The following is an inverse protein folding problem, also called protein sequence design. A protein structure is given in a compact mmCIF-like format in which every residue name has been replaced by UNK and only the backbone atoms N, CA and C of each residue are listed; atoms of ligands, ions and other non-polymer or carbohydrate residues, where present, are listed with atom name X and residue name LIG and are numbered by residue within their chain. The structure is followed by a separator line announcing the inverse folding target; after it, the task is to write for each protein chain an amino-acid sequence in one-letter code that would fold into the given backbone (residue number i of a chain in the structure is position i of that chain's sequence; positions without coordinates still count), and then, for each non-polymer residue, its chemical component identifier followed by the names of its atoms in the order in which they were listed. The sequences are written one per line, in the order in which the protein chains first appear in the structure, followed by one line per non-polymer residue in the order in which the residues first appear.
data_IF_549197292075
#
_entry.id   IF_549197292075
#
_cell.length_a   1.000
_cell.length_b   1.000
_cell.length_c   1.000
_cell.angle_alpha   90.00
_cell.angle_beta   90.00
_cell.angle_gamma   90.00
#
_symmetry.space_group_name_H-M   'P 1'
#
loop_
_entity.id
_entity.type
_entity.pdbx_description
1 polymer ?
#
# COMPACT_ATOMS: atom_id res chain seq x y z
N UNK A 1 9.54 40.15 -41.70
CA UNK A 1 8.51 39.36 -41.95
C UNK A 1 8.99 38.29 -40.60
N UNK A 2 7.93 37.71 -39.34
CA UNK A 2 8.54 37.05 -38.14
C UNK A 2 8.67 35.50 -38.86
N UNK A 3 9.50 35.13 -38.47
CA UNK A 3 9.35 33.34 -38.33
C UNK A 3 8.55 33.00 -37.37
N UNK A 4 8.04 31.74 -38.16
CA UNK A 4 7.01 31.09 -36.99
C UNK A 4 7.64 29.49 -37.44
N UNK A 5 7.94 29.34 -36.00
CA UNK A 5 8.71 27.61 -35.78
C UNK A 5 7.11 26.93 -35.11
N UNK A 6 7.02 26.08 -35.60
CA UNK A 6 6.17 24.73 -35.35
C UNK A 6 7.83 23.56 -34.79
N UNK A 7 7.45 23.51 -33.44
CA UNK A 7 7.81 22.37 -33.01
C UNK A 7 7.18 20.97 -33.48
N UNK A 8 7.76 19.85 -34.12
CA UNK A 8 6.72 18.40 -34.06
C UNK A 8 8.14 17.64 -34.36
N UNK A 9 7.96 16.58 -33.50
CA UNK A 9 8.68 15.03 -34.12
C UNK A 9 8.71 14.90 -35.28
N UNK A 10 9.78 14.85 -35.51
CA UNK A 10 9.98 13.86 -37.39
C UNK A 10 9.03 12.91 -37.48
N UNK A 11 8.97 11.75 -36.60
CA UNK A 11 8.46 10.30 -36.68
C UNK A 11 7.05 10.93 -35.98
N UNK A 12 6.21 11.94 -35.61
CA UNK A 12 5.28 12.03 -35.26
C UNK A 12 4.06 11.92 -36.38
N UNK A 13 2.71 10.95 -35.85
CA UNK A 13 1.35 10.93 -36.57
C UNK A 13 1.16 12.45 -36.94
N UNK A 14 1.33 13.17 -35.78
CA UNK A 14 0.77 14.57 -36.38
C UNK A 14 1.71 15.54 -36.89
N UNK A 15 2.72 15.28 -37.55
CA UNK A 15 3.72 15.66 -38.24
C UNK A 15 3.13 16.21 -39.80
N UNK A 16 2.09 15.23 -40.30
CA UNK A 16 1.49 15.66 -41.62
C UNK A 16 0.35 16.82 -41.03
N UNK A 17 -0.52 16.37 -40.15
CA UNK A 17 -1.29 17.74 -39.94
C UNK A 17 -0.15 19.06 -39.79
N UNK A 18 0.39 19.27 -39.36
CA UNK A 18 1.67 20.35 -39.01
C UNK A 18 1.93 21.02 -40.01
N UNK A 19 2.75 20.09 -41.55
CA UNK A 19 3.58 20.36 -42.60
C UNK A 19 2.02 21.11 -43.31
N UNK A 20 0.90 20.61 -43.68
CA UNK A 20 -0.45 21.28 -43.74
C UNK A 20 -0.79 22.45 -43.40
N UNK A 21 -0.71 22.73 -41.74
CA UNK A 21 -0.76 24.01 -41.24
C UNK A 21 0.42 25.09 -41.91
N UNK A 22 1.33 24.81 -42.24
CA UNK A 22 2.70 25.12 -42.30
C UNK A 22 2.03 26.10 -43.59
N UNK A 23 1.73 25.05 -44.95
CA UNK A 23 1.89 25.05 -45.98
C UNK A 23 0.15 25.99 -46.07
N UNK A 24 -0.79 26.32 -45.67
CA UNK A 24 -1.98 27.15 -45.77
C UNK A 24 -1.61 28.44 -44.46
N UNK A 25 -1.04 27.74 -44.02
CA UNK A 25 -0.52 29.54 -43.45
C UNK A 25 0.35 30.09 -43.79
N UNK A 26 1.16 29.64 -44.76
CA UNK A 26 2.28 30.50 -45.33
C UNK A 26 1.55 31.33 -46.76
N UNK A 27 0.00 30.27 -47.41
CA UNK A 27 -0.12 30.88 -48.64
C UNK A 27 -0.90 32.17 -47.35
N UNK A 28 -1.91 31.78 -46.68
CA UNK A 28 -2.73 33.04 -45.63
C UNK A 28 -1.97 34.26 -45.52
N UNK A 29 -0.72 34.32 -44.68
CA UNK A 29 0.00 34.97 -43.78
C UNK A 29 1.37 35.76 -45.04
N UNK A 30 1.18 35.28 -46.75
CA UNK A 30 2.48 35.55 -46.98
C UNK A 30 3.06 36.81 -47.37
N UNK A 31 3.78 37.00 -47.07
CA UNK A 31 4.91 38.31 -47.15
C UNK A 31 4.85 39.18 -45.43
N UNK A 32 4.13 38.57 -44.44
CA UNK A 32 3.71 38.89 -43.34
C UNK A 32 4.79 37.82 -42.61
N UNK A 33 4.38 36.81 -42.07
CA UNK A 33 5.03 36.01 -41.67
C UNK A 33 5.68 34.33 -42.80
N UNK A 34 6.66 33.61 -42.11
CA UNK A 34 7.19 32.29 -42.32
C UNK A 34 7.68 31.45 -41.68
N UNK A 35 6.42 30.59 -42.10
CA UNK A 35 5.51 29.55 -41.04
C UNK A 35 6.91 28.10 -41.49
N UNK A 36 7.52 27.39 -40.84
CA UNK A 36 8.23 26.46 -40.63
C UNK A 36 8.29 25.90 -39.64
N UNK A 37 8.95 24.08 -39.76
CA UNK A 37 8.74 23.35 -38.90
C UNK A 37 10.04 23.18 -38.71
N UNK A 38 10.25 23.01 -37.27
CA UNK A 38 11.49 22.48 -36.38
C UNK A 38 11.29 21.41 -35.75
N UNK A 39 13.00 20.45 -36.36
CA UNK A 39 12.74 18.60 -36.02
C UNK A 39 12.93 18.93 -34.20
N UNK A 40 11.64 18.82 -33.65
CA UNK A 40 11.76 18.43 -32.41
C UNK A 40 13.13 17.16 -31.89
N UNK A 41 13.22 17.57 -31.13
CA UNK A 41 14.43 16.79 -30.23
C UNK A 41 13.87 15.29 -29.23
N UNK A 42 14.29 14.87 -29.87
CA UNK A 42 14.19 13.46 -29.51
C UNK A 42 14.74 13.14 -28.32
N UNK A 43 14.93 11.57 -27.22
CA UNK A 43 16.19 11.09 -26.80
C UNK A 43 16.83 10.09 -27.88
N UNK A 44 16.44 9.98 -28.81
CA UNK A 44 17.00 9.70 -30.40
C UNK A 44 18.20 10.09 -30.77
N UNK A 45 18.19 11.65 -30.56
CA UNK A 45 18.92 12.69 -31.15
C UNK A 45 20.37 11.96 -30.94
N UNK A 46 21.16 12.03 -31.89
CA UNK A 46 22.93 11.76 -31.98
C UNK A 46 23.24 12.30 -30.77
N UNK A 47 23.00 13.81 -30.59
CA UNK A 47 24.23 14.42 -29.71
C UNK A 47 22.95 14.34 -28.69
N UNK A 48 22.11 13.73 -28.50
CA UNK A 48 21.21 13.80 -27.07
C UNK A 48 21.91 14.02 -25.47
N UNK A 49 22.28 11.95 -25.45
CA UNK A 49 23.33 12.41 -24.28
C UNK A 49 24.46 13.47 -23.87
N UNK A 50 25.17 13.92 -24.97
CA UNK A 50 25.81 15.11 -24.66
C UNK A 50 25.23 16.18 -24.34
N UNK A 51 24.25 16.40 -24.63
CA UNK A 51 23.63 18.12 -24.40
C UNK A 51 22.86 17.13 -22.92
N UNK A 52 22.25 16.19 -22.50
CA UNK A 52 22.51 15.73 -21.04
C UNK A 52 23.44 16.02 -20.39
N UNK A 53 24.76 14.87 -20.56
CA UNK A 53 25.83 15.81 -19.85
C UNK A 53 26.15 16.89 -19.74
N UNK A 54 25.64 18.31 -20.56
CA UNK A 54 26.30 19.39 -20.48
C UNK A 54 25.23 20.31 -19.85
N UNK A 55 23.87 19.72 -19.77
CA UNK A 55 23.08 20.98 -19.66
C UNK A 55 21.86 20.61 -18.49
N UNK A 56 21.98 19.28 -17.83
CA UNK A 56 21.59 18.54 -16.93
C UNK A 56 22.23 18.73 -15.95
N UNK A 57 21.24 18.77 -14.80
CA UNK A 57 22.21 18.76 -13.44
C UNK A 57 21.22 18.20 -12.28
N UNK A 58 21.34 16.79 -12.24
CA UNK A 58 20.42 16.34 -11.16
C UNK A 58 20.49 17.00 -9.65
N UNK A 59 21.29 17.10 -9.51
CA UNK A 59 21.69 17.89 -7.82
C UNK A 59 20.91 18.80 -7.52
N UNK A 60 21.22 19.88 -8.93
CA UNK A 60 20.19 21.22 -8.76
C UNK A 60 18.69 20.85 -8.99
N UNK A 61 18.66 20.11 -9.38
CA UNK A 61 17.22 19.52 -10.04
C UNK A 61 16.22 19.13 -8.50
N UNK A 62 16.90 19.05 -7.52
CA UNK A 62 16.61 18.49 -5.76
C UNK A 62 15.93 20.48 -5.73
N UNK A 63 16.50 20.85 -6.05
CA UNK A 63 16.12 22.46 -5.41
C UNK A 63 15.23 23.21 -5.95
N UNK A 64 14.52 22.44 -7.69
CA UNK A 64 14.18 23.25 -8.62
C UNK A 64 12.37 23.13 -7.76
N UNK A 65 11.79 23.93 -8.64
CA UNK A 65 10.07 24.03 -8.54
C UNK A 65 9.42 23.02 -8.65
N UNK A 66 10.10 22.44 -9.80
CA UNK A 66 9.55 21.06 -9.82
C UNK A 66 9.44 20.26 -8.58
N UNK A 67 10.77 19.99 -8.58
CA UNK A 67 11.02 18.87 -7.52
C UNK A 67 9.85 18.93 -6.44
N UNK A 68 9.56 20.02 -5.92
CA UNK A 68 8.88 20.46 -4.84
C UNK A 68 7.43 20.22 -5.28
N UNK A 69 7.01 20.23 -6.58
CA UNK A 69 5.48 20.32 -7.18
C UNK A 69 4.83 18.97 -6.72
N UNK A 70 3.87 18.97 -6.61
CA UNK A 70 3.26 17.63 -6.30
C UNK A 70 2.95 16.68 -7.59
N UNK A 71 3.43 17.38 -8.59
CA UNK A 71 3.56 16.70 -10.04
C UNK A 71 5.37 15.59 -10.03
N UNK A 72 5.81 16.13 -10.10
CA UNK A 72 7.24 15.62 -10.16
C UNK A 72 7.00 13.74 -8.99
N UNK A 73 7.08 12.86 -9.79
CA UNK A 73 6.96 11.85 -8.90
C UNK A 73 8.55 11.06 -9.20
N UNK A 74 9.30 11.62 -10.14
CA UNK A 74 10.86 11.09 -10.67
C UNK A 74 11.54 12.28 -10.86
N UNK A 75 12.96 11.99 -11.65
CA UNK A 75 13.52 12.74 -12.40
C UNK A 75 12.78 13.05 -13.74
N UNK A 76 13.27 14.29 -14.30
CA UNK A 76 12.87 14.66 -15.74
C UNK A 76 12.96 13.97 -16.63
N UNK A 77 12.06 13.38 -17.47
CA UNK A 77 11.77 12.63 -18.21
C UNK A 77 12.87 12.95 -19.77
N UNK A 78 13.30 12.26 -20.18
CA UNK A 78 14.15 12.49 -21.92
C UNK A 78 13.47 12.99 -22.46
N UNK A 79 11.86 12.82 -22.41
CA UNK A 79 11.37 13.27 -23.48
C UNK A 79 10.62 15.33 -23.12
N UNK A 80 10.94 15.30 -21.59
CA UNK A 80 10.75 16.51 -21.04
C UNK A 80 12.14 17.23 -21.58
N UNK A 81 13.16 16.81 -21.40
CA UNK A 81 14.24 17.66 -21.56
C UNK A 81 14.77 17.58 -23.32
N UNK A 82 14.22 16.84 -23.90
CA UNK A 82 13.56 17.15 -25.01
C UNK A 82 13.33 17.90 -25.83
N UNK A 83 11.93 17.87 -25.18
CA UNK A 83 10.95 19.44 -25.25
C UNK A 83 11.73 20.66 -24.98
N UNK A 84 12.53 20.91 -24.01
CA UNK A 84 13.18 21.76 -23.16
C UNK A 84 14.04 22.06 -24.15
N UNK A 85 15.15 21.26 -24.99
CA UNK A 85 16.25 21.29 -25.93
C UNK A 85 15.52 22.03 -27.14
N UNK A 86 14.49 21.62 -27.42
CA UNK A 86 13.72 21.88 -28.51
C UNK A 86 13.51 23.58 -28.74
N UNK A 87 12.74 23.97 -27.44
CA UNK A 87 12.51 25.26 -27.40
C UNK A 87 14.01 25.99 -27.12
N UNK A 88 14.79 25.51 -26.57
CA UNK A 88 16.45 26.20 -26.20
C UNK A 88 16.49 26.87 -27.66
N UNK A 89 16.87 25.20 -28.33
CA UNK A 89 17.68 25.53 -29.57
C UNK A 89 17.03 26.98 -30.65
N UNK A 90 15.44 26.85 -30.81
CA UNK A 90 14.78 28.01 -31.21
C UNK A 90 14.99 29.04 -30.20
N UNK A 91 15.44 29.64 -29.30
CA UNK A 91 15.72 30.65 -28.51
C UNK A 91 16.87 31.04 -29.06
N UNK A 92 18.45 29.91 -29.27
CA UNK A 92 19.55 30.29 -30.21
C UNK A 92 18.80 31.11 -31.53
N UNK A 93 18.62 30.36 -32.53
CA UNK A 93 17.81 30.79 -33.66
C UNK A 93 17.08 32.43 -33.68
N UNK A 94 16.59 32.49 -32.98
CA UNK A 94 16.19 33.74 -32.23
C UNK A 94 16.98 34.98 -32.04
N UNK A 95 17.94 34.38 -31.23
CA UNK A 95 19.37 35.20 -30.61
C UNK A 95 20.43 35.62 -32.21
N UNK A 96 20.30 34.50 -32.92
CA UNK A 96 21.59 34.81 -34.03
C UNK A 96 20.78 35.13 -35.64
N UNK A 97 19.22 35.39 -35.55
CA UNK A 97 18.97 36.29 -36.50
C UNK A 97 18.61 37.15 -36.26
N UNK A 98 18.57 37.51 -34.86
CA UNK A 98 18.26 38.49 -34.36
C UNK A 98 16.97 39.71 -35.01
N UNK A 99 15.92 39.04 -34.41
CA UNK A 99 14.81 39.04 -35.05
C UNK A 99 13.53 38.42 -34.04
N UNK A 100 12.22 38.85 -33.74
CA UNK A 100 11.27 38.26 -32.99
C UNK A 100 10.84 37.26 -33.61
N UNK A 101 11.05 35.90 -33.03
CA UNK A 101 10.40 35.14 -33.37
C UNK A 101 8.54 34.47 -32.68
N UNK A 102 8.14 33.60 -33.31
CA UNK A 102 6.94 33.00 -32.74
C UNK A 102 7.14 31.17 -32.76
N UNK A 103 6.88 30.27 -31.97
CA UNK A 103 7.30 29.19 -31.10
C UNK A 103 5.91 28.71 -31.24
N UNK A 104 5.74 27.51 -31.58
CA UNK A 104 4.03 26.64 -31.12
C UNK A 104 4.83 25.47 -31.15
N UNK A 105 3.96 24.67 -30.26
CA UNK A 105 3.62 23.03 -30.52
C UNK A 105 2.80 22.51 -31.54
N UNK A 106 3.20 21.43 -31.89
CA UNK A 106 2.50 20.67 -33.11
C UNK A 106 0.71 20.61 -32.78
N UNK A 107 0.74 20.49 -31.65
CA UNK A 107 -1.51 20.75 -30.95
C UNK A 107 -1.92 21.92 -31.43
N UNK A 108 -1.44 22.84 -31.83
CA UNK A 108 -2.03 24.13 -31.32
C UNK A 108 -2.71 24.71 -32.58
N UNK A 109 -3.88 24.74 -32.77
CA UNK A 109 -5.10 25.79 -34.27
C UNK A 109 -4.71 27.12 -34.13
N UNK A 110 -4.36 28.07 -35.33
CA UNK A 110 -4.58 29.69 -35.32
C UNK A 110 -5.68 30.30 -35.62
N UNK A 111 -6.25 30.91 -34.31
CA UNK A 111 -7.38 31.55 -33.96
C UNK A 111 -7.57 33.13 -35.50
N UNK A 112 -8.74 33.58 -35.57
CA UNK A 112 -8.86 34.77 -36.33
C UNK A 112 -8.45 35.63 -36.22
N UNK A 113 -7.41 35.98 -34.72
CA UNK A 113 -7.23 37.26 -34.69
C UNK A 113 -5.47 36.82 -34.21
N UNK A 114 -4.78 35.91 -34.99
CA UNK A 114 -3.22 34.97 -35.02
C UNK A 114 -2.76 36.75 -35.12
N UNK A 115 -2.80 37.47 -36.23
CA UNK A 115 -2.37 38.49 -36.74
C UNK A 115 -2.39 39.89 -36.14
N UNK A 116 -3.05 40.03 -35.68
CA UNK A 116 -3.03 41.13 -34.88
C UNK A 116 -2.66 40.87 -33.77
N UNK A 117 -2.71 39.89 -33.01
CA UNK A 117 -1.79 39.44 -32.15
C UNK A 117 -0.07 39.70 -32.27
N UNK A 118 -0.06 39.36 -33.19
CA UNK A 118 1.11 39.99 -33.55
C UNK A 118 1.89 40.85 -33.96
N UNK A 119 1.32 41.50 -34.17
CA UNK A 119 1.28 43.11 -34.57
C UNK A 119 1.73 43.64 -33.55
N UNK A 120 0.69 43.27 -32.66
CA UNK A 120 0.41 44.34 -31.56
C UNK A 120 1.87 43.49 -30.61
N UNK A 121 2.35 42.41 -30.37
CA UNK A 121 3.50 41.70 -30.15
C UNK A 121 4.52 42.92 -30.25
N UNK A 122 4.43 42.94 -31.49
CA UNK A 122 5.76 43.84 -32.36
C UNK A 122 5.36 45.43 -31.75
N UNK A 123 4.99 45.59 -31.63
CA UNK A 123 4.32 47.29 -31.14
C UNK A 123 4.73 47.16 -29.75
N UNK A 124 4.49 46.27 -28.62
CA UNK A 124 4.52 46.11 -27.76
C UNK A 124 6.37 46.01 -26.77
N UNK A 125 6.49 46.92 -25.63
CA UNK A 125 7.54 46.53 -24.85
C UNK A 125 8.22 44.97 -24.22
N UNK A 126 6.97 44.15 -24.89
CA UNK A 126 7.46 42.95 -24.12
C UNK A 126 8.14 41.80 -24.79
N UNK A 127 8.96 41.39 -23.73
CA UNK A 127 10.29 40.68 -24.65
C UNK A 127 9.66 39.11 -24.90
N UNK A 128 8.60 38.58 -24.24
CA UNK A 128 8.27 37.71 -23.62
C UNK A 128 6.68 37.45 -23.51
N UNK A 129 5.36 36.53 -24.74
CA UNK A 129 4.28 36.85 -24.35
C UNK A 129 3.46 35.40 -25.10
N UNK A 130 2.34 35.07 -23.74
CA UNK A 130 2.14 33.76 -24.30
C UNK A 130 0.71 33.81 -25.08
N UNK A 131 0.41 33.28 -26.29
CA UNK A 131 0.10 33.56 -27.52
C UNK A 131 -1.32 32.17 -26.94
N UNK A 132 -0.90 31.26 -25.81
CA UNK A 132 -2.21 30.19 -25.33
C UNK A 132 -1.76 29.99 -24.16
N UNK A 133 -2.66 30.06 -22.96
CA UNK A 133 -2.54 29.57 -22.11
C UNK A 133 -3.28 29.02 -20.84
N UNK A 134 -3.35 28.58 -20.05
CA UNK A 134 -4.49 27.89 -19.30
C UNK A 134 -3.80 28.05 -17.74
N UNK A 135 -5.48 28.53 -16.94
CA UNK A 135 -5.04 28.00 -15.50
C UNK A 135 -4.84 26.43 -14.92
N UNK A 136 -4.15 26.44 -14.21
CA UNK A 136 -4.41 25.44 -13.26
C UNK A 136 -5.66 24.68 -12.14
N UNK A 137 -6.13 23.83 -12.38
CA UNK A 137 -6.84 23.44 -11.59
C UNK A 137 -7.32 23.70 -10.10
N UNK A 138 -8.49 24.64 -9.60
CA UNK A 138 -8.65 25.18 -8.47
C UNK A 138 -8.32 26.72 -7.98
N UNK A 139 -7.48 27.49 -9.39
CA UNK A 139 -7.81 28.79 -9.38
C UNK A 139 -9.09 29.41 -9.83
N UNK A 140 -9.28 30.11 -8.98
CA UNK A 140 -10.59 30.95 -9.08
C UNK A 140 -10.28 32.27 -9.12
N UNK A 141 -9.87 32.53 -10.98
CA UNK A 141 -9.40 34.32 -11.19
C UNK A 141 -11.01 35.36 -10.98
N UNK A 142 -10.75 36.49 -11.05
CA UNK A 142 -11.29 37.60 -11.02
C UNK A 142 -11.91 37.25 -12.29
N UNK A 143 -11.06 37.30 -13.29
CA UNK A 143 -11.76 37.81 -14.92
C UNK A 143 -11.65 37.03 -15.75
N UNK A 144 -11.61 35.39 -15.39
CA UNK A 144 -11.89 34.64 -15.86
C UNK A 144 -11.19 34.16 -17.17
N UNK A 145 -10.00 35.14 -17.27
CA UNK A 145 -9.54 35.56 -18.12
C UNK A 145 -9.33 33.92 -19.30
N UNK A 146 -9.07 33.33 -18.96
CA UNK A 146 -8.38 31.94 -19.60
C UNK A 146 -8.99 30.40 -18.99
N UNK A 147 -8.88 29.63 -20.02
CA UNK A 147 -9.92 28.13 -19.43
C UNK A 147 -8.84 27.64 -18.34
N UNK A 148 -9.66 27.14 -17.59
CA UNK A 148 -9.55 25.95 -16.59
C UNK A 148 -9.37 24.84 -16.82
N UNK A 149 -8.23 23.95 -16.53
CA UNK A 149 -7.99 22.64 -17.27
C UNK A 149 -8.54 21.77 -15.48
N UNK A 150 -9.96 20.77 -16.41
CA UNK A 150 -9.93 19.93 -15.14
C UNK A 150 -9.57 18.09 -15.93
N UNK A 151 -9.26 17.33 -14.34
CA UNK A 151 -8.10 16.15 -15.31
C UNK A 151 -9.75 14.96 -15.24
N UNK A 152 -10.70 15.39 -14.60
CA UNK A 152 -12.42 14.44 -14.71
C UNK A 152 -12.98 13.68 -15.84
N UNK A 153 -12.07 12.87 -16.75
CA UNK A 153 -12.99 12.07 -17.52
C UNK A 153 -12.69 10.32 -17.02
N UNK A 154 -12.32 10.01 -16.17
CA UNK A 154 -11.67 8.56 -16.59
C UNK A 154 -12.08 8.16 -14.42
N UNK A 155 -13.45 7.52 -14.17
CA UNK A 155 -13.20 6.39 -13.35
C UNK A 155 -15.12 6.05 -13.14
N UNK A 156 -15.66 5.38 -13.51
CA UNK A 156 -16.96 4.71 -13.46
C UNK A 156 -16.66 3.04 -13.95
N UNK A 157 -16.47 2.58 -13.06
CA UNK A 157 -16.01 0.77 -12.94
C UNK A 157 -16.62 0.73 -11.24
N UNK A 158 -18.17 0.46 -11.27
CA UNK A 158 -18.94 -0.21 -10.25
C UNK A 158 -18.67 -1.43 -10.10
N UNK A 159 -17.64 -1.93 -9.35
CA UNK A 159 -17.80 -3.53 -8.20
C UNK A 159 -18.36 -3.41 -7.27
N UNK A 160 -19.30 -4.51 -7.47
CA UNK A 160 -20.63 -4.74 -6.76
C UNK A 160 -19.94 -5.95 -6.33
N UNK A 161 -20.11 -5.74 -4.68
CA UNK A 161 -19.79 -7.00 -3.56
C UNK A 161 -20.90 -8.07 -4.16
N UNK A 162 -20.07 -9.39 -3.40
CA UNK A 162 -20.71 -11.06 -3.69
C UNK A 162 -21.15 -10.49 -1.91
N UNK A 163 -22.69 -11.26 -1.73
CA UNK A 163 -23.06 -11.44 -0.53
C UNK A 163 -22.80 -13.32 -0.18
N UNK A 164 -21.95 -13.05 1.08
CA UNK A 164 -21.81 -14.09 1.70
C UNK A 164 -22.80 -14.53 3.21
N UNK A 165 -23.70 -15.60 3.22
CA UNK A 165 -24.31 -15.70 4.83
C UNK A 165 -23.90 -17.16 5.51
N UNK A 166 -24.14 -16.92 7.19
CA UNK A 166 -22.98 -17.77 7.57
C UNK A 166 -23.91 -19.19 7.99
N UNK A 167 -22.74 -19.82 8.75
CA UNK A 167 -22.96 -21.33 9.43
C UNK A 167 -23.49 -21.62 10.55
N UNK A 168 -24.48 -22.53 11.09
CA UNK A 168 -25.22 -22.62 11.82
C UNK A 168 -24.56 -23.60 12.87
N UNK A 169 -24.06 -23.13 14.17
CA UNK A 169 -23.93 -24.14 15.06
C UNK A 169 -24.38 -24.94 15.99
N UNK A 170 -24.69 -25.90 16.57
CA UNK A 170 -24.64 -26.69 17.53
C UNK A 170 -24.22 -27.10 18.47
N UNK A 171 -24.63 -26.57 19.91
CA UNK A 171 -23.37 -27.55 21.12
C UNK A 171 -24.64 -28.15 21.87
N UNK A 172 -24.12 -29.04 22.36
CA UNK A 172 -24.36 -30.64 23.15
C UNK A 172 -23.35 -30.71 24.80
N UNK A 173 -24.29 -30.51 25.53
CA UNK A 173 -22.87 -30.67 26.42
C UNK A 173 -23.80 -32.49 27.62
N UNK A 174 -23.26 -32.70 28.54
CA UNK A 174 -24.15 -33.68 29.65
C UNK A 174 -23.20 -33.48 30.57
N UNK A 175 -24.08 -34.03 31.89
CA UNK A 175 -23.80 -33.42 33.12
C UNK A 175 -23.37 -34.83 34.20
N UNK A 176 -22.84 -34.74 35.66
CA UNK A 176 -21.48 -35.49 36.18
C UNK A 176 -22.49 -36.88 36.87
N UNK A 177 -21.80 -37.59 37.49
CA UNK A 177 -21.72 -38.79 38.42
C UNK A 177 -21.22 -38.42 39.51
N UNK A 178 -22.12 -39.23 40.83
CA UNK A 178 -21.14 -39.34 42.21
C UNK A 178 -20.14 -40.25 42.65
N UNK A 179 -19.32 -39.84 43.55
CA UNK A 179 -18.62 -40.77 44.36
C UNK A 179 -19.17 -41.32 45.51
N UNK A 180 -19.15 -42.38 46.37
CA UNK A 180 -18.59 -42.77 47.63
C UNK A 180 -17.55 -44.23 47.73
N UNK A 181 -16.88 -44.10 48.15
CA UNK A 181 -16.10 -44.14 49.49
C UNK A 181 -16.08 -45.34 50.02
N UNK A 182 -14.98 -46.16 50.41
CA UNK A 182 -14.68 -47.30 51.37
C UNK A 182 -14.62 -47.47 52.85
N UNK A 183 -14.97 -48.28 53.26
CA UNK A 183 -14.56 -48.29 54.79
C UNK A 183 -14.32 -50.06 55.37
N UNK A 184 -12.90 -49.35 55.85
CA UNK A 184 -12.23 -50.71 56.24
C UNK A 184 -12.65 -51.48 57.55
N UNK A 185 -12.08 -52.69 58.00
CA UNK A 185 -12.25 -53.20 59.54
C UNK A 185 -11.26 -54.38 59.65
N UNK A 186 -10.48 -54.12 60.66
CA UNK A 186 -9.36 -55.28 61.08
C UNK A 186 -9.85 -55.86 62.48
N UNK A 187 -9.99 -57.23 62.68
CA UNK A 187 -10.07 -57.77 64.08
C UNK A 187 -9.13 -59.00 63.50
N UNK A 188 -8.23 -59.12 64.83
CA UNK A 188 -7.04 -59.69 65.46
C UNK A 188 -6.51 -61.25 65.82
N UNK A 189 -6.27 -61.95 66.01
CA UNK A 189 -5.72 -63.52 66.65
C UNK A 189 -6.04 -63.88 67.70
N UNK A 190 -6.29 -64.89 68.03
CA UNK A 190 -5.30 -65.65 69.05
C UNK A 190 -5.23 -67.68 68.57
N UNK A 191 -3.76 -67.76 68.91
CA UNK A 191 -3.29 -68.85 69.24
C UNK A 191 -3.32 -69.33 70.19
N UNK A 192 -3.11 -70.99 70.07
CA UNK A 192 -2.65 -71.67 71.53
C UNK A 192 -3.04 -73.09 70.55
N UNK A 193 -1.63 -73.81 71.36
CA UNK A 193 -1.60 -75.20 71.48
C UNK A 193 -0.05 -75.33 72.55
N UNK A 194 0.73 -76.66 73.22
CA UNK A 194 -0.20 -77.60 73.03
C UNK A 194 0.45 -78.87 74.08
N UNK A 195 0.00 -80.18 74.29
CA UNK A 195 1.26 -81.25 74.71
C UNK A 195 0.71 -82.74 74.49
N UNK A 196 1.70 -83.18 74.79
CA UNK A 196 1.61 -84.78 74.87
C UNK A 196 1.56 -85.79 75.84
N UNK A 197 1.21 -86.91 75.68
CA UNK A 197 1.68 -88.17 76.47
C UNK A 197 1.37 -89.64 76.00
N UNK A 198 2.34 -90.27 76.46
CA UNK A 198 2.44 -91.55 75.91
C UNK A 198 2.39 -93.05 76.85
N UNK A 199 1.81 -93.79 76.50
CA UNK A 199 1.84 -95.31 76.94
C UNK A 199 1.58 -95.97 77.98
N UNK A 200 2.45 -97.90 78.18
CA UNK A 200 1.37 -98.37 77.58
C UNK A 200 0.84 -99.68 78.84
N UNK A 201 -0.52 -100.44 78.87
CA UNK A 201 -0.49 -101.45 79.89
C UNK A 201 -1.09 -102.89 79.32
N UNK A 202 -0.19 -104.00 80.15
CA UNK A 202 0.65 -104.80 79.62
C UNK A 202 -0.64 -106.19 80.22
N UNK A 203 -0.61 -107.46 79.78
CA UNK A 203 -1.10 -109.08 79.60
C UNK A 203 -2.47 -108.80 80.45
N UNK A 204 -2.92 -110.27 80.03
CA UNK A 204 -3.28 -112.17 80.41
C UNK A 204 -3.76 -112.12 79.58
N UNK A 205 -3.30 -114.04 79.14
CA UNK A 205 -3.62 -114.50 77.74
C UNK A 205 -4.87 -115.47 78.73
N UNK A 206 -5.93 -115.22 77.93
CA UNK A 206 -6.92 -116.48 78.13
C UNK A 206 -7.68 -116.94 77.16
N UNK A 207 -6.96 -118.36 77.15
CA UNK A 207 -7.89 -119.45 76.70
C UNK A 207 -8.63 -119.11 76.07
N UNK A 208 -9.54 -118.37 74.98
CA UNK A 208 -10.87 -118.17 74.52
C UNK A 208 -11.11 -119.67 73.05
N UNK A 209 -11.86 -120.50 73.41
CA UNK A 209 -11.98 -121.40 72.27
C UNK A 209 -12.53 -120.94 71.13
N UNK A 210 -11.69 -120.91 70.10
CA UNK A 210 -11.94 -120.37 68.72
C UNK A 210 -13.43 -120.73 68.28
N UNK A 211 -14.50 -120.11 68.22
CA UNK A 211 -15.51 -120.25 67.97
C UNK A 211 -15.70 -119.48 66.38
N UNK A 212 -15.09 -120.24 65.07
CA UNK A 212 -15.38 -119.99 63.51
C UNK A 212 -16.24 -118.97 63.20
N UNK A 213 -17.61 -119.32 63.75
CA UNK A 213 -19.00 -118.52 63.65
C UNK A 213 -18.81 -117.39 64.08
N UNK A 214 -18.48 -117.08 65.46
CA UNK A 214 -18.81 -115.68 66.41
C UNK A 214 -17.04 -115.12 65.18
N UNK A 215 -16.28 -116.06 65.19
CA UNK A 215 -14.74 -114.31 64.46
C UNK A 215 -15.39 -114.66 63.31
N UNK A 216 -16.23 -115.30 62.43
CA UNK A 216 -16.76 -115.15 61.21
C UNK A 216 -17.97 -113.82 60.99
N UNK A 217 -18.23 -113.46 61.98
CA UNK A 217 -19.55 -112.59 62.24
C UNK A 217 -18.67 -111.33 62.63
N UNK A 218 -17.92 -111.38 63.95
CA UNK A 218 -16.36 -110.24 63.71
C UNK A 218 -15.94 -109.80 62.75
N UNK A 219 -15.45 -110.32 61.81
CA UNK A 219 -14.92 -110.33 60.84
C UNK A 219 -15.62 -109.67 59.56
N UNK A 220 -16.98 -110.31 59.14
CA UNK A 220 -18.06 -109.55 58.71
C UNK A 220 -18.33 -107.90 59.07
N UNK A 221 -18.57 -107.68 60.44
CA UNK A 221 -19.17 -106.24 60.74
C UNK A 221 -17.30 -105.90 60.94
N UNK A 222 -16.42 -105.97 61.17
CA UNK A 222 -15.12 -105.07 60.43
C UNK A 222 -14.80 -105.24 59.22
N UNK A 223 -15.42 -106.12 58.08
CA UNK A 223 -15.08 -105.42 57.10
C UNK A 223 -16.13 -104.94 56.16
N UNK A 224 -17.36 -104.80 57.06
CA UNK A 224 -18.51 -103.54 56.63
C UNK A 224 -17.91 -102.16 57.58
N UNK A 225 -17.49 -102.11 58.14
CA UNK A 225 -16.67 -101.15 59.38
C UNK A 225 -16.33 -100.11 58.08
N UNK A 226 -14.84 -101.30 57.81
CA UNK A 226 -13.53 -101.07 56.99
C UNK A 226 -14.38 -100.09 55.94
N UNK A 227 -15.66 -100.98 54.84
CA UNK A 227 -16.22 -100.46 53.76
C UNK A 227 -16.58 -99.18 54.04
N UNK A 228 -17.52 -99.02 55.38
CA UNK A 228 -17.96 -97.95 55.47
C UNK A 228 -17.06 -96.14 55.61
N UNK A 229 -15.74 -97.06 56.45
CA UNK A 229 -15.18 -96.24 56.87
C UNK A 229 -14.12 -95.54 55.16
N UNK A 230 -14.22 -96.44 54.16
CA UNK A 230 -13.47 -96.27 53.33
C UNK A 230 -14.02 -95.34 52.16
N UNK A 231 -15.37 -95.38 52.37
CA UNK A 231 -16.14 -94.58 51.62
C UNK A 231 -16.70 -93.49 52.23
N UNK A 232 -16.31 -92.83 53.41
CA UNK A 232 -16.25 -91.71 54.15
C UNK A 232 -15.42 -91.15 53.61
N UNK A 233 -14.30 -91.53 53.58
CA UNK A 233 -13.07 -91.54 53.22
C UNK A 233 -12.74 -90.74 51.81
N UNK A 234 -13.53 -91.59 50.92
CA UNK A 234 -13.30 -91.22 49.70
C UNK A 234 -14.41 -89.94 49.13
N UNK A 235 -15.40 -89.90 50.22
CA UNK A 235 -16.20 -88.86 49.94
C UNK A 235 -15.88 -86.99 50.60
N UNK A 236 -14.34 -87.48 51.75
CA UNK A 236 -14.06 -86.63 52.03
C UNK A 236 -12.87 -85.85 51.44
N UNK A 237 -12.20 -86.92 50.21
CA UNK A 237 -11.16 -86.75 49.43
C UNK A 237 -11.77 -85.89 48.07
N UNK A 238 -13.00 -86.51 47.55
CA UNK A 238 -13.97 -85.42 46.64
C UNK A 238 -14.52 -84.26 47.46
N UNK A 239 -14.53 -84.16 48.72
CA UNK A 239 -14.85 -82.52 48.86
C UNK A 239 -13.90 -81.53 49.37
N UNK A 240 -12.42 -82.01 49.97
CA UNK A 240 -11.24 -81.56 49.78
C UNK A 240 -10.73 -81.09 48.16
N UNK A 241 -10.85 -81.88 47.61
CA UNK A 241 -10.63 -81.80 45.72
C UNK A 241 -11.50 -80.44 45.51
N UNK A 242 -12.40 -80.62 46.10
CA UNK A 242 -13.99 -79.59 45.72
C UNK A 242 -13.46 -78.09 46.19
N UNK A 243 -12.79 -78.12 47.28
CA UNK A 243 -12.07 -77.07 48.31
C UNK A 243 -10.93 -76.29 47.52
N UNK A 244 -10.23 -77.28 47.02
CA UNK A 244 -8.59 -76.39 46.46
C UNK A 244 -9.29 -76.08 44.89
N UNK A 245 -9.96 -76.44 44.34
CA UNK A 245 -11.08 -75.95 43.22
C UNK A 245 -11.68 -74.82 43.52
N UNK A 246 -12.32 -74.49 44.60
CA UNK A 246 -13.03 -73.13 45.00
C UNK A 246 -11.72 -72.19 45.13
N UNK A 247 -10.72 -72.78 46.17
CA UNK A 247 -10.03 -71.78 46.60
C UNK A 247 -8.87 -71.04 45.32
N UNK A 248 -8.55 -72.12 44.07
CA UNK A 248 -7.76 -71.98 43.25
C UNK A 248 -8.79 -70.50 42.17
N UNK A 249 -10.07 -70.33 42.18
CA UNK A 249 -11.33 -70.28 41.53
C UNK A 249 -10.83 -68.79 42.29
N UNK A 250 -10.79 -68.67 43.79
CA UNK A 250 -10.56 -67.39 44.33
C UNK A 250 -9.40 -66.54 44.12
N UNK A 251 -8.24 -67.32 44.32
CA UNK A 251 -7.08 -66.90 43.68
C UNK A 251 -6.61 -66.27 42.28
N UNK A 252 -7.64 -66.97 41.59
CA UNK A 252 -8.04 -66.50 40.20
C UNK A 252 -8.57 -64.98 39.86
N UNK A 253 -9.65 -64.91 41.13
CA UNK A 253 -10.54 -63.89 41.06
C UNK A 253 -9.95 -62.46 41.65
N UNK A 254 -9.06 -62.95 42.58
CA UNK A 254 -8.31 -61.89 43.37
C UNK A 254 -7.40 -61.16 42.58
N UNK A 255 -6.57 -62.25 41.62
CA UNK A 255 -5.82 -62.02 40.40
C UNK A 255 -5.90 -60.88 39.53
N UNK A 256 -7.43 -61.58 39.34
CA UNK A 256 -8.06 -60.09 38.40
C UNK A 256 -8.59 -59.22 38.65
N UNK A 257 -9.12 -58.69 39.95
CA UNK A 257 -9.28 -57.74 40.91
C UNK A 257 -8.01 -56.86 41.34
N UNK A 258 -6.77 -57.44 41.93
CA UNK A 258 -5.58 -56.55 41.70
C UNK A 258 -5.62 -56.38 39.70
N UNK A 259 -5.27 -56.87 38.96
CA UNK A 259 -5.04 -56.06 37.35
C UNK A 259 -6.42 -55.11 36.91
N UNK A 260 -7.80 -55.46 37.61
CA UNK A 260 -8.66 -54.51 37.22
C UNK A 260 -8.19 -52.53 38.02
N UNK A 261 -7.37 -52.95 39.15
CA UNK A 261 -7.56 -51.94 40.04
C UNK A 261 -5.77 -51.40 39.47
N UNK A 262 -4.79 -51.90 38.87
CA UNK A 262 -4.16 -51.47 38.33
C UNK A 262 -4.27 -50.29 36.89
N UNK A 263 -5.09 -50.95 36.22
CA UNK A 263 -5.61 -50.31 35.27
C UNK A 263 -6.32 -49.20 35.88
N UNK A 264 -7.06 -49.33 36.72
CA UNK A 264 -8.04 -48.14 36.97
C UNK A 264 -6.92 -47.07 38.07
N UNK A 265 -6.03 -47.39 38.19
CA UNK A 265 -4.69 -46.48 38.63
C UNK A 265 -4.07 -45.85 37.57
N UNK A 266 -4.02 -46.61 36.71
CA UNK A 266 -2.71 -45.95 35.17
C UNK A 266 -4.08 -45.18 34.46
N UNK A 267 -5.38 -45.39 34.45
CA UNK A 267 -6.82 -44.55 33.88
C UNK A 267 -6.74 -43.36 34.57
N UNK A 268 -6.64 -43.41 35.66
CA UNK A 268 -6.18 -42.11 37.20
C UNK A 268 -5.14 -41.20 36.71
N UNK A 269 -4.05 -42.02 36.63
CA UNK A 269 -2.84 -41.30 35.83
C UNK A 269 -3.03 -40.13 34.49
N UNK A 270 -3.37 -40.91 33.90
CA UNK A 270 -3.56 -40.27 32.15
C UNK A 270 -4.85 -39.29 32.22
N UNK A 271 -5.77 -39.07 33.16
CA UNK A 271 -7.04 -38.25 33.41
C UNK A 271 -6.43 -36.57 33.83
N UNK A 272 -5.61 -37.18 35.16
CA UNK A 272 -4.61 -36.23 36.01
C UNK A 272 -3.60 -35.47 34.73
N UNK A 273 -2.89 -36.12 33.65
CA UNK A 273 -1.88 -35.61 32.67
C UNK A 273 -2.41 -34.97 31.53
N UNK A 274 -3.82 -35.58 31.14
CA UNK A 274 -4.46 -34.14 30.20
C UNK A 274 -5.14 -33.26 30.91
N UNK A 275 -5.95 -33.31 32.01
CA UNK A 275 -5.99 -31.89 32.88
C UNK A 275 -5.00 -30.95 33.00
N UNK A 276 -4.09 -31.53 33.49
CA UNK A 276 -2.63 -30.53 33.00
C UNK A 276 -2.42 -30.08 31.68
N UNK A 277 -2.98 -30.83 30.92
CA UNK A 277 -2.25 -29.97 29.40
C UNK A 277 -3.24 -28.87 29.23
N UNK A 278 -4.29 -29.51 29.63
CA UNK A 278 -6.08 -28.71 29.30
C UNK A 278 -5.77 -27.20 30.17
N UNK A 279 -5.31 -27.23 31.59
CA UNK A 279 -4.82 -25.78 32.00
C UNK A 279 -3.63 -24.98 31.49
N UNK A 280 -2.45 -25.93 30.85
CA UNK A 280 -1.88 -25.51 30.21
C UNK A 280 -1.82 -24.53 28.91
N UNK A 281 -2.84 -24.92 28.19
CA UNK A 281 -3.72 -24.99 27.16
C UNK A 281 -4.51 -23.29 27.11
N UNK A 282 -5.31 -23.48 28.44
CA UNK A 282 -6.41 -22.36 28.91
C UNK A 282 -5.05 -21.41 29.25
N UNK A 283 -4.42 -21.05 29.90
CA UNK A 283 -3.40 -20.42 30.07
C UNK A 283 -2.38 -19.83 29.02
N UNK A 284 -2.57 -20.47 27.91
CA UNK A 284 -1.69 -19.75 26.58
C UNK A 284 -2.88 -19.71 25.77
N UNK A 285 -4.42 -19.57 25.64
CA UNK A 285 -5.08 -18.89 25.11
C UNK A 285 -5.01 -17.62 25.73
N UNK A 286 -5.07 -17.10 26.98
CA UNK A 286 -5.55 -16.38 27.76
C UNK A 286 -4.68 -15.20 27.74
N UNK A 287 -2.95 -15.83 27.46
CA UNK A 287 -1.91 -15.27 26.81
C UNK A 287 -2.17 -14.42 25.49
N UNK A 288 -2.58 -15.03 24.84
CA UNK A 288 -2.73 -14.72 23.62
C UNK A 288 -3.75 -13.72 23.20
N UNK A 289 -4.74 -13.89 23.96
CA UNK A 289 -6.04 -13.17 23.96
C UNK A 289 -5.88 -12.00 24.76
N UNK A 290 -4.95 -12.11 25.63
CA UNK A 290 -4.45 -10.46 25.76
C UNK A 290 -3.43 -9.42 25.48
N UNK A 291 -2.57 -10.04 24.11
CA UNK A 291 -1.79 -9.66 22.92
C UNK A 291 -2.69 -9.21 22.17
N UNK A 292 -4.04 -9.92 21.42
CA UNK A 292 -4.39 -9.53 20.98
C UNK A 292 -5.42 -8.22 21.37
N UNK A 293 -5.77 -8.22 22.59
CA UNK A 293 -6.39 -6.90 23.38
C UNK A 293 -5.71 -5.75 22.83
N UNK A 294 -3.87 -5.90 23.37
CA UNK A 294 -3.10 -5.00 23.28
C UNK A 294 -3.12 -4.12 21.91
N UNK A 295 -2.97 -6.01 20.90
CA UNK A 295 -2.69 -5.17 19.46
C UNK A 295 -4.11 -4.04 19.51
N UNK A 296 -4.61 -4.63 19.42
CA UNK A 296 -6.00 -3.62 18.83
C UNK A 296 -6.28 -2.38 19.50
N UNK A 297 -6.00 -2.05 20.86
CA UNK A 297 -5.78 -1.06 21.33
C UNK A 297 -4.50 0.22 20.43
N UNK A 298 -3.55 -0.46 19.84
CA UNK A 298 -2.52 0.63 19.19
C UNK A 298 -3.33 0.66 18.05
N UNK A 299 -3.83 -0.33 17.45
CA UNK A 299 -4.51 0.05 15.84
C UNK A 299 -5.52 0.81 16.43
N UNK A 300 -6.03 1.21 17.10
CA UNK A 300 -7.10 2.22 17.29
C UNK A 300 -6.53 3.64 17.81
N UNK A 301 -5.70 3.71 18.09
CA UNK A 301 -4.72 4.64 18.42
C UNK A 301 -4.15 5.40 17.31
N UNK A 302 -3.70 4.29 16.75
CA UNK A 302 -3.19 4.97 15.43
C UNK A 302 -3.65 5.53 14.26
N UNK A 303 -5.65 4.78 14.21
CA UNK A 303 -6.11 4.95 13.31
C UNK A 303 -6.86 6.45 14.26
N UNK A 304 -7.32 6.64 15.15
CA UNK A 304 -7.72 7.97 15.99
C UNK A 304 -5.91 8.99 15.28
N UNK A 305 -4.91 8.78 15.20
CA UNK A 305 -3.77 9.42 14.70
C UNK A 305 -3.85 9.67 13.58
N UNK A 306 -4.20 9.12 13.04
CA UNK A 306 -4.17 9.15 11.06
C UNK A 306 -5.60 10.28 10.72
N UNK A 307 -6.80 9.86 11.29
CA UNK A 307 -7.58 10.57 11.40
C UNK A 307 -7.30 12.11 11.97
N UNK A 308 -6.46 12.75 13.07
CA UNK A 308 -6.82 13.67 13.33
C UNK A 308 -5.37 14.53 12.08
N UNK A 309 -4.60 13.77 11.53
CA UNK A 309 -3.80 14.22 10.72
C UNK A 309 -4.31 14.78 9.69
N UNK A 310 -5.68 13.71 8.78
CA UNK A 310 -6.24 14.22 7.39
C UNK A 310 -6.94 15.23 8.20
N UNK A 311 -7.63 15.67 9.65
CA UNK A 311 -8.58 16.68 9.49
C UNK A 311 -7.71 17.94 9.17
N UNK A 312 -6.37 17.79 10.07
CA UNK A 312 -5.54 19.06 9.80
C UNK A 312 -5.12 18.99 8.58
N UNK A 313 -5.12 18.46 7.50
CA UNK A 313 -4.55 18.38 6.86
C UNK A 313 -5.16 19.11 5.37
N UNK A 314 -6.57 19.05 5.46
CA UNK A 314 -7.90 19.17 5.09
C UNK A 314 -8.06 20.94 5.60
N UNK A 315 -8.13 21.01 6.87
CA UNK A 315 -8.22 22.41 7.02
C UNK A 315 -7.22 23.45 6.73
N UNK A 316 -5.83 22.24 6.18
CA UNK A 316 -4.84 23.64 6.02
C UNK A 316 -4.85 23.77 4.53
N UNK A 317 -5.41 22.88 3.91
CA UNK A 317 -5.60 22.66 1.91
C UNK A 317 -6.62 24.12 2.17
N UNK A 318 -7.94 23.74 2.87
CA UNK A 318 -8.97 24.65 2.64
C UNK A 318 -8.42 26.69 2.92
N UNK A 319 -7.36 26.23 4.21
CA UNK A 319 -7.36 27.76 4.74
C UNK A 319 -6.04 28.47 3.70
N UNK A 320 -5.41 27.45 3.15
CA UNK A 320 -4.36 27.68 2.08
C UNK A 320 -5.11 28.08 0.72
N UNK A 321 -6.11 27.72 0.35
CA UNK A 321 -6.74 27.99 -1.04
C UNK A 321 -7.77 29.12 -0.69
N UNK A 322 -8.60 29.42 0.35
CA UNK A 322 -8.93 30.65 0.77
C UNK A 322 -7.74 31.78 0.86
N UNK A 323 -7.05 31.85 1.47
CA UNK A 323 -5.53 32.49 1.04
C UNK A 323 -5.26 32.84 0.29
N UNK A 324 -5.21 31.88 -0.69
CA UNK A 324 -4.55 31.94 -1.98
C UNK A 324 -5.78 33.22 -3.20
N UNK A 325 -6.65 32.57 -2.77
CA UNK A 325 -7.85 33.09 -3.53
C UNK A 325 -7.84 34.68 -3.54
N UNK A 326 -7.85 35.46 -2.24
CA UNK A 326 -8.06 36.60 -2.21
C UNK A 326 -6.74 37.47 -2.75
N UNK A 327 -5.85 36.62 -2.67
CA UNK A 327 -4.35 37.08 -3.01
C UNK A 327 -4.05 37.26 -4.65
N UNK A 328 -5.03 36.64 -5.90
CA UNK A 328 -4.56 36.81 -6.92
C UNK A 328 -5.21 37.90 -7.63
N UNK A 329 -4.15 38.28 -8.34
CA UNK A 329 -3.76 39.68 -9.41
C UNK A 329 -3.73 39.65 -10.64
N UNK A 330 -4.67 40.69 -11.38
CA UNK A 330 -5.22 40.44 -12.37
C UNK A 330 -4.58 41.68 -13.13
N UNK A 331 -3.99 41.97 -14.41
CA UNK A 331 -3.91 43.45 -14.72
C UNK A 331 -3.69 43.42 -16.12
N UNK A 332 -4.42 44.18 -17.13
CA UNK A 332 -4.61 44.36 -18.42
C UNK A 332 -3.29 45.33 -18.59
N UNK A 333 -2.65 45.20 -19.92
CA UNK A 333 -1.84 46.21 -20.45
C UNK A 333 -2.04 46.15 -22.08
N UNK A 334 -2.06 47.85 -22.40
CA UNK A 334 -2.12 48.30 -24.22
C UNK A 334 -3.32 46.81 -24.67
N UNK A 335 -4.73 46.84 -23.33
CA UNK A 335 -5.92 46.35 -24.33
C UNK A 335 -5.96 44.61 -24.20
N UNK A 336 -4.62 44.45 -24.52
CA UNK A 336 -4.37 43.01 -24.76
C UNK A 336 -3.88 42.07 -24.29
N UNK A 337 -2.77 42.71 -22.90
CA UNK A 337 -2.12 41.91 -22.56
C UNK A 337 -1.78 41.86 -21.12
N UNK A 338 -2.08 40.72 -21.21
CA UNK A 338 -2.75 40.09 -19.44
C UNK A 338 -1.62 39.69 -18.32
N UNK A 339 -1.17 40.24 -17.32
CA UNK A 339 -0.36 39.52 -16.73
C UNK A 339 -1.34 39.40 -14.99
N UNK A 340 -0.99 38.00 -15.14
CA UNK A 340 -1.36 37.71 -13.70
C UNK A 340 -0.49 36.99 -12.27
N UNK A 341 -0.98 37.04 -11.11
CA UNK A 341 0.29 36.48 -10.42
C UNK A 341 -0.36 35.03 -10.05
N UNK A 342 -1.18 34.36 -10.70
CA UNK A 342 -1.42 33.02 -10.86
C UNK A 342 -0.39 32.33 -12.15
N UNK A 343 -0.15 30.72 -12.00
CA UNK A 343 0.73 30.25 -12.57
C UNK A 343 -0.20 30.14 -13.98
N UNK A 344 0.29 30.45 -14.93
CA UNK A 344 -0.67 30.18 -16.38
C UNK A 344 0.79 28.98 -17.28
N UNK A 345 -0.04 27.70 -17.41
CA UNK A 345 0.21 26.58 -17.73
C UNK A 345 0.41 26.45 -19.14
N UNK A 346 1.11 26.06 -19.44
CA UNK A 346 1.82 25.23 -21.31
C UNK A 346 2.55 26.09 -21.95
N UNK A 347 3.43 25.11 -22.83
CA UNK A 347 4.19 26.14 -23.99
C UNK A 347 3.49 25.67 -25.11
N UNK A 348 2.49 25.94 -25.64
CA UNK A 348 2.24 25.43 -26.68
C UNK A 348 1.85 26.67 -27.79
N UNK A 349 2.02 28.00 -27.47
CA UNK A 349 2.43 28.93 -28.33
C UNK A 349 2.88 30.28 -27.75
N UNK A 350 3.58 30.99 -27.81
CA UNK A 350 4.53 32.02 -27.81
C UNK A 350 5.40 32.92 -28.78
N UNK A 351 5.20 34.43 -28.27
CA UNK A 351 6.20 35.12 -29.09
C UNK A 351 7.19 35.29 -28.44
N UNK A 352 8.64 35.58 -29.26
CA UNK A 352 9.94 36.01 -27.95
C UNK A 352 10.85 36.81 -29.00
N UNK A 353 11.34 38.17 -28.30
CA UNK A 353 12.26 38.97 -28.70
C UNK A 353 13.44 38.30 -29.05
N UNK A 354 14.69 38.73 -29.40
CA UNK A 354 15.86 38.01 -29.14
C UNK A 354 16.69 38.75 -28.00
N UNK A 355 15.96 39.45 -26.95
CA UNK A 355 16.60 39.98 -25.73
C UNK A 355 15.52 39.07 -24.65
N UNK A 356 14.83 38.68 -25.36
CA UNK A 356 14.06 37.47 -23.98
C UNK A 356 14.46 36.25 -24.47
N UNK A 357 15.02 35.87 -25.36
CA UNK A 357 15.29 34.68 -25.90
C UNK A 357 17.03 34.80 -25.22
N UNK A 358 17.75 35.72 -25.41
CA UNK A 358 19.16 35.45 -24.94
C UNK A 358 18.77 35.07 -23.19
N UNK A 359 18.05 35.84 -22.75
CA UNK A 359 17.63 35.94 -21.34
C UNK A 359 17.14 34.57 -20.68
N UNK A 360 16.27 33.72 -21.06
CA UNK A 360 16.08 32.77 -20.89
C UNK A 360 17.28 32.10 -21.38
N UNK A 361 18.34 31.71 -22.40
CA UNK A 361 19.37 31.20 -22.56
C UNK A 361 20.26 30.73 -21.52
N UNK A 362 20.60 32.49 -20.81
CA UNK A 362 21.61 32.89 -20.10
C UNK A 362 21.42 32.22 -18.44
N UNK A 363 19.67 32.08 -18.07
CA UNK A 363 18.95 31.66 -17.51
C UNK A 363 19.24 30.13 -17.23
N UNK A 364 19.12 29.24 -18.59
CA UNK A 364 19.32 28.18 -18.53
C UNK A 364 20.81 27.54 -18.84
N UNK A 365 21.54 28.27 -18.95
CA UNK A 365 23.23 27.74 -18.76
C UNK A 365 23.55 27.87 -17.32
N UNK A 366 23.48 29.10 -16.78
CA UNK A 366 23.40 29.27 -15.07
C UNK A 366 22.43 28.25 -14.16
N UNK A 367 21.81 28.09 -14.48
CA UNK A 367 20.64 27.16 -13.84
C UNK A 367 20.42 25.76 -13.71
N UNK A 368 21.06 25.37 -15.23
CA UNK A 368 21.00 24.21 -15.89
C UNK A 368 19.20 23.90 -16.17
N UNK A 369 19.33 22.66 -16.92
CA UNK A 369 17.70 22.57 -17.67
C UNK A 369 17.72 21.04 -16.31
N UNK A 370 16.89 21.78 -15.30
CA UNK A 370 16.34 21.44 -13.79
C UNK A 370 14.94 20.86 -13.52
N UNK A 371 14.19 20.84 -14.05
CA UNK A 371 12.75 21.02 -14.53
C UNK A 371 11.69 21.52 -16.02
N UNK A 372 10.56 20.94 -16.44
CA UNK A 372 10.09 20.94 -17.62
C UNK A 372 9.76 22.92 -17.88
N UNK A 373 9.91 23.08 -19.49
CA UNK A 373 10.25 24.04 -20.00
C UNK A 373 9.12 25.14 -19.25
N UNK A 374 7.66 24.78 -19.26
CA UNK A 374 6.97 25.38 -18.86
C UNK A 374 6.54 26.10 -17.56
N UNK A 375 7.36 24.91 -16.99
CA UNK A 375 7.93 25.62 -15.00
C UNK A 375 8.87 26.29 -15.33
N UNK A 376 10.05 26.64 -16.27
CA UNK A 376 10.73 27.32 -16.47
C UNK A 376 10.21 29.15 -16.69
N UNK A 377 9.64 28.51 -18.25
CA UNK A 377 9.10 29.82 -18.69
C UNK A 377 8.48 30.84 -17.36
N UNK A 378 7.52 29.83 -17.16
CA UNK A 378 6.19 30.19 -15.56
C UNK A 378 6.95 31.07 -14.81
N UNK A 379 8.29 30.33 -14.45
CA UNK A 379 9.26 30.98 -12.80
C UNK A 379 9.98 32.47 -13.55
N UNK A 380 9.55 33.66 -13.46
CA UNK A 380 10.32 34.85 -13.62
C UNK A 380 11.33 35.17 -12.79
N UNK A 381 11.65 34.49 -10.89
CA UNK A 381 12.61 34.34 -10.63
C UNK A 381 14.28 33.24 -11.40
N UNK A 382 13.95 32.86 -12.16
CA UNK A 382 15.37 32.17 -13.15
C UNK A 382 15.72 33.42 -14.10
N UNK A 383 14.77 34.13 -14.64
CA UNK A 383 15.19 34.80 -16.09
C UNK A 383 14.76 35.89 -16.02
N UNK A 384 14.14 36.51 -14.72
CA UNK A 384 13.91 38.03 -14.70
C UNK A 384 12.66 38.54 -16.15
N UNK A 385 12.16 37.84 -16.34
CA UNK A 385 11.16 38.49 -17.43
C UNK A 385 9.37 38.22 -17.12
N UNK A 386 8.99 38.92 -17.90
CA UNK A 386 7.44 38.88 -17.59
C UNK A 386 6.76 38.42 -17.94
N UNK A 387 6.04 37.79 -17.71
CA UNK A 387 5.10 36.51 -18.41
C UNK A 387 3.51 36.94 -18.58
N UNK A 388 3.69 37.46 -19.77
CA UNK A 388 2.43 38.29 -20.16
C UNK A 388 1.63 37.24 -21.09
N UNK A 389 0.31 37.24 -21.17
CA UNK A 389 -0.45 36.74 -22.15
C UNK A 389 -1.31 37.72 -23.15
N UNK A 390 -1.37 36.89 -23.88
CA UNK A 390 -2.13 37.43 -24.95
C UNK A 390 -3.75 37.06 -24.97
N UNK A 391 -4.85 37.96 -24.63
CA UNK A 391 -6.12 37.99 -24.96
C UNK A 391 -7.04 38.42 -25.71
N UNK A 392 -7.88 37.82 -26.54
CA UNK A 392 -8.14 36.41 -26.81
C UNK A 392 -7.04 35.43 -27.13
N UNK A 393 -7.41 34.66 -26.65
CA UNK A 393 -5.58 34.16 -27.09
C UNK A 393 -5.74 33.44 -28.22
N UNK A 394 -4.66 34.15 -29.28
CA UNK A 394 -4.31 33.92 -30.89
C UNK A 394 -4.53 32.35 -31.16
N UNK A 395 -4.32 31.64 -30.37
CA UNK A 395 -3.76 30.45 -30.79
C UNK A 395 -4.92 29.12 -29.27
N UNK A 396 -4.89 28.23 -30.03
CA UNK A 396 -5.54 27.25 -29.36
C UNK A 396 -5.42 25.81 -29.08
N UNK A 397 -5.79 24.78 -28.69
CA UNK A 397 -5.37 23.28 -28.20
C UNK A 397 -6.41 22.45 -29.66
N UNK A 398 -5.94 21.72 -30.46
CA UNK A 398 -6.49 21.01 -31.67
C UNK A 398 -6.72 19.85 -31.02
N UNK A 399 -7.53 19.32 -31.62
CA UNK A 399 -8.10 17.72 -31.01
C UNK A 399 -7.10 16.76 -30.83
N UNK A 400 -5.70 16.86 -30.99
CA UNK A 400 -4.89 15.57 -30.92
C UNK A 400 -4.26 16.13 -29.17
N UNK A 401 -4.05 17.34 -28.97
CA UNK A 401 -3.54 17.84 -27.87
C UNK A 401 -3.46 16.97 -26.64
N UNK A 402 -4.73 16.53 -26.22
CA UNK A 402 -5.24 15.42 -25.14
C UNK A 402 -4.06 14.16 -25.73
N UNK A 403 -3.62 13.37 -26.50
CA UNK A 403 -2.93 12.12 -27.41
C UNK A 403 -1.19 12.37 -26.96
N UNK A 404 -0.58 12.68 -25.73
CA UNK A 404 0.56 12.83 -25.92
C UNK A 404 1.34 12.13 -26.78
N UNK A 405 2.08 12.19 -27.91
CA UNK A 405 3.14 11.52 -28.70
C UNK A 405 4.17 11.10 -27.69
N UNK A 406 4.57 11.87 -26.50
CA UNK A 406 5.75 11.96 -26.18
C UNK A 406 6.21 11.08 -25.18
N UNK A 407 5.25 10.11 -24.34
CA UNK A 407 4.67 9.43 -23.24
C UNK A 407 5.27 8.21 -23.22
N UNK A 408 5.69 7.56 -24.43
CA UNK A 408 5.69 5.65 -24.72
C UNK A 408 7.19 5.55 -25.18
N UNK A 409 8.40 5.94 -24.74
CA UNK A 409 9.57 5.50 -24.78
C UNK A 409 10.11 5.08 -22.91
N UNK A 410 10.69 4.27 -23.46
CA UNK A 410 11.07 3.20 -22.00
C UNK A 410 12.27 3.99 -21.56
N UNK A 411 12.20 4.29 -20.43
CA UNK A 411 13.44 5.11 -19.38
C UNK A 411 14.72 4.49 -20.04
N UNK A 412 15.58 5.41 -19.89
CA UNK A 412 16.93 4.79 -19.75
C UNK A 412 17.65 4.85 -18.42
N UNK A 413 18.80 3.95 -18.15
CA UNK A 413 19.10 3.64 -16.87
C UNK A 413 20.12 4.23 -15.79
N UNK A 414 19.07 5.70 -16.10
CA UNK A 414 20.03 6.23 -15.17
C UNK A 414 18.66 6.40 -14.20
N UNK A 415 18.47 5.27 -13.41
CA UNK A 415 18.32 5.80 -12.45
C UNK A 415 18.91 6.14 -10.68
N UNK A 416 18.68 7.10 -10.31
CA UNK A 416 19.26 7.46 -9.57
C UNK A 416 18.06 7.40 -8.26
N UNK A 417 18.15 6.94 -7.22
CA UNK A 417 17.05 6.92 -5.94
C UNK A 417 16.89 8.08 -5.63
N UNK A 418 15.83 8.86 -6.13
CA UNK A 418 15.48 10.59 -5.65
C UNK A 418 14.69 10.25 -4.15
N UNK A 419 15.49 11.04 -2.85
CA UNK A 419 14.92 11.51 -1.49
C UNK A 419 13.30 11.58 -1.46
N UNK A 420 12.74 10.28 -0.90
CA UNK A 420 11.74 10.96 -0.81
C UNK A 420 11.13 11.85 -0.17
N UNK A 421 9.96 12.25 -0.82
CA UNK A 421 9.23 13.58 -0.51
C UNK A 421 8.52 13.79 0.54
N UNK A 422 8.78 14.39 1.55
CA UNK A 422 7.83 14.75 2.70
C UNK A 422 6.34 15.61 2.12
N UNK A 423 5.00 15.16 2.42
CA UNK A 423 4.13 15.81 2.37
C UNK A 423 4.15 17.12 2.67
N UNK A 424 4.58 17.59 3.68
CA UNK A 424 4.88 18.77 4.50
C UNK A 424 5.74 19.89 3.47
N UNK A 425 6.55 19.21 2.51
CA UNK A 425 7.53 20.02 1.42
C UNK A 425 6.65 20.58 0.58
N UNK A 426 5.76 19.48 0.24
CA UNK A 426 4.64 20.29 -1.09
C UNK A 426 4.03 21.30 -0.34
N UNK A 427 3.04 21.36 0.66
CA UNK A 427 2.68 22.61 0.87
C UNK A 427 3.33 23.87 1.32
N UNK A 428 4.22 23.92 1.73
CA UNK A 428 5.51 24.90 1.84
C UNK A 428 5.78 25.58 0.51
N UNK A 429 5.76 24.84 -0.64
CA UNK A 429 6.03 24.80 -1.53
C UNK A 429 5.02 25.97 -2.59
N UNK A 430 3.87 25.31 -2.51
CA UNK A 430 2.70 25.94 -2.95
C UNK A 430 2.56 27.13 -2.41
N UNK A 431 2.83 27.25 -1.12
CA UNK A 431 3.45 29.12 -0.44
C UNK A 431 3.85 29.67 -0.84
N UNK A 432 4.74 29.19 -0.89
CA UNK A 432 6.38 29.64 -1.80
C UNK A 432 6.38 30.09 -3.19
N UNK A 433 5.48 29.49 -4.13
CA UNK A 433 5.34 30.07 -5.34
C UNK A 433 4.48 31.16 -5.86
N UNK A 434 2.99 30.51 -4.73
CA UNK A 434 2.45 32.10 -4.89
C UNK A 434 2.59 33.52 -4.42
N UNK A 435 3.82 33.75 -3.45
CA UNK A 435 4.64 34.48 -2.91
C UNK A 435 5.41 35.11 -4.60
N UNK A 436 6.43 34.10 -4.75
CA UNK A 436 7.05 34.68 -6.25
C UNK A 436 5.91 35.16 -7.60
N UNK A 437 5.03 34.56 -7.44
CA UNK A 437 4.16 34.94 -8.42
C UNK A 437 4.01 36.22 -7.93
N UNK A 438 3.32 36.34 -6.71
CA UNK A 438 2.96 37.90 -6.68
C UNK A 438 3.78 39.06 -6.38
N UNK A 439 4.69 38.96 -6.15
CA UNK A 439 5.74 39.34 -5.98
C UNK A 439 6.54 39.93 -7.32
N UNK A 440 6.10 39.06 -8.62
CA UNK A 440 6.67 39.09 -10.04
C UNK A 440 5.49 40.30 -10.23
N UNK A 441 4.14 39.62 -10.11
CA UNK A 441 3.00 40.38 -10.48
C UNK A 441 3.30 42.14 -10.15
N UNK A 442 3.54 42.23 -8.44
CA UNK A 442 4.08 43.62 -8.17
C UNK A 442 5.05 44.71 -9.00
N UNK A 443 6.17 43.64 -9.62
CA UNK A 443 7.29 43.87 -9.71
C UNK A 443 7.10 44.72 -11.63
N UNK A 444 5.92 43.32 -11.95
CA UNK A 444 6.16 44.01 -13.38
C UNK A 444 5.02 45.13 -13.84
N UNK A 445 4.03 44.71 -12.66
CA UNK A 445 2.78 45.64 -12.50
C UNK A 445 3.20 47.41 -12.54
N UNK A 446 4.04 47.20 -11.92
CA UNK A 446 4.99 49.06 -11.72
C UNK A 446 6.18 49.57 -12.48
N UNK A 447 6.62 47.83 -13.36
CA UNK A 447 7.09 48.37 -14.54
C UNK A 447 6.64 49.21 -15.89
N UNK A 448 5.61 48.54 -15.51
CA UNK A 448 4.63 48.61 -17.09
C UNK A 448 3.27 49.60 -16.64
N UNK A 449 3.26 50.67 -15.64
CA UNK A 449 2.32 51.27 -14.99
C UNK A 449 1.90 52.25 -15.98
N UNK A 450 2.65 52.55 -16.59
CA UNK A 450 2.21 53.54 -17.57
C UNK A 450 1.45 53.22 -18.83
N UNK A 451 1.47 51.92 -19.24
CA UNK A 451 0.95 51.24 -20.27
C UNK A 451 -0.36 50.10 -19.66
N UNK A 452 -0.91 49.92 -18.40
CA UNK A 452 -1.86 49.81 -17.62
C UNK A 452 -3.20 50.06 -18.24
N UNK A 453 -4.09 49.21 -18.52
CA UNK A 453 -4.90 49.61 -19.21
C UNK A 453 -6.21 50.41 -18.06
N UNK A 454 -6.56 51.75 -18.22
CA UNK A 454 -7.85 51.96 -17.34
C UNK A 454 -8.74 50.71 -17.52
N UNK A 455 -9.24 50.46 -15.70
CA UNK A 455 -9.96 49.64 -15.67
C UNK A 455 -11.48 50.24 -16.33
N UNK A 456 -11.99 49.55 -17.30
CA UNK A 456 -13.68 49.41 -17.52
C UNK A 456 -13.55 47.89 -17.84
N UNK A 457 -13.47 47.58 -16.16
CA UNK A 457 -13.87 46.36 -16.09
C UNK A 457 -15.28 46.16 -14.57
#
# INVERSE_FOLDING_TARGET
MISVYIISLKESQRRLDTEKLVLESNEKFKGRCAFQIFDAISPKHEDFEKFVQELYDAQSMLKSDWFHSDYCYQELLPQEFGCYLSHYFLWKECVKTNQPVVILEDDVALESNFMQALEDCLKSPFDFVRLYGHYWGGHKTNLCALPIYTEAEETDYIETEEVETPIENHEVTPPPNPAQDTQQDFIIETQQNPKELSEPCKIVPQKTSFNPVVFRKIKRKLNHFIGNILARTEVYKNLVAKYDELTGKYDELTGKYDELTGKYDELTGKYDELTGKYDELTGKYDELTGKYDELTGKYDELTGKYESLLAKEVNIKETFWERRADSEKEAFFLEHFYLTSVYVATTAGYYITPKGAKTFIDATERFKIIEPVDMFINNPTYHDIANFAYLPCPVSLNKHAFNSTIQNAKKPDISLKLPRKSYFDNLFYHKFNAQKCLKAFHKYSKQYASLKTPKEV
#
